data_IF_354244864388
#
_entry.id   IF_354244864388
#
_cell.length_a   1.000
_cell.length_b   1.000
_cell.length_c   1.000
_cell.angle_alpha   90.00
_cell.angle_beta   90.00
_cell.angle_gamma   90.00
#
_symmetry.space_group_name_H-M   'P 1'
#
loop_
_entity.id
_entity.type
_entity.pdbx_description
1 polymer ?
#
# COMPACT_ATOMS: atom_id res chain seq x y z
N UNK A 1 6.06 21.08 22.55
CA UNK A 1 4.44 20.71 21.91
C UNK A 1 4.07 19.30 22.54
N UNK A 2 3.42 18.99 23.26
CA UNK A 2 2.62 17.53 23.44
C UNK A 2 2.64 17.06 22.27
N UNK A 3 3.17 15.91 22.15
CA UNK A 3 2.61 14.80 20.60
C UNK A 3 1.37 14.86 21.15
N UNK A 4 0.25 14.82 19.91
CA UNK A 4 -1.21 14.87 19.35
C UNK A 4 -1.63 13.30 20.17
N UNK A 5 -2.06 13.07 21.35
CA UNK A 5 -2.81 12.22 22.05
C UNK A 5 -3.31 11.01 21.39
N UNK A 6 -2.84 10.10 21.14
CA UNK A 6 -2.95 9.11 20.16
C UNK A 6 -4.61 8.45 20.79
N UNK A 7 -5.70 8.43 19.59
CA UNK A 7 -7.43 8.60 20.11
C UNK A 7 -7.19 6.85 19.82
N UNK A 8 -7.04 5.99 21.30
CA UNK A 8 -7.02 4.88 21.92
C UNK A 8 -8.77 3.98 21.42
N UNK A 9 -9.58 4.98 21.42
CA UNK A 9 -10.75 4.47 21.17
C UNK A 9 -11.32 4.34 19.60
N UNK A 10 -10.41 5.44 19.00
CA UNK A 10 -10.23 5.26 17.35
C UNK A 10 -10.13 3.94 16.53
N UNK A 11 -8.84 3.84 17.57
CA UNK A 11 -7.84 2.92 17.15
C UNK A 11 -8.51 1.60 17.00
N UNK A 12 -9.00 1.10 18.20
CA UNK A 12 -9.65 -0.04 18.87
C UNK A 12 -10.92 -0.33 17.81
N UNK A 13 -11.74 0.74 17.29
CA UNK A 13 -12.58 0.89 16.48
C UNK A 13 -12.28 0.40 14.96
N UNK A 14 -11.26 1.08 14.37
CA UNK A 14 -10.90 1.01 13.22
C UNK A 14 -10.17 -0.39 13.26
N UNK A 15 -9.48 -1.14 13.97
CA UNK A 15 -9.16 -2.49 14.22
C UNK A 15 -10.19 -3.57 14.33
N UNK A 16 -11.53 -3.16 15.14
CA UNK A 16 -12.40 -3.82 15.15
C UNK A 16 -12.82 -4.08 13.79
N UNK A 17 -13.72 -2.91 12.94
CA UNK A 17 -14.03 -3.21 12.34
C UNK A 17 -13.28 -3.58 10.89
N UNK A 18 -12.57 -3.55 11.03
CA UNK A 18 -11.32 -4.46 9.79
C UNK A 18 -11.41 -5.69 10.47
N UNK A 19 -11.27 -6.15 10.99
CA UNK A 19 -11.64 -7.41 11.90
C UNK A 19 -12.36 -8.25 11.80
N UNK A 20 -13.71 -7.57 11.36
CA UNK A 20 -15.01 -7.81 11.01
C UNK A 20 -14.85 -8.23 9.47
N UNK A 21 -14.23 -6.76 8.69
CA UNK A 21 -14.81 -7.34 7.21
C UNK A 21 -13.63 -8.19 7.11
N UNK A 22 -12.50 -8.22 7.45
CA UNK A 22 -11.55 -9.74 7.51
C UNK A 22 -12.47 -11.22 7.91
N UNK A 23 -13.36 -10.88 8.41
CA UNK A 23 -13.87 -12.55 9.07
C UNK A 23 -14.85 -12.75 8.29
N UNK A 24 -15.79 -11.97 7.56
CA UNK A 24 -16.86 -11.71 6.80
C UNK A 24 -16.13 -12.27 5.20
N UNK A 25 -15.15 -11.50 4.68
CA UNK A 25 -14.57 -11.92 3.64
C UNK A 25 -13.94 -13.78 3.79
N UNK A 26 -13.12 -13.66 4.63
CA UNK A 26 -12.72 -15.15 5.40
C UNK A 26 -13.56 -16.07 5.03
N UNK A 27 -14.67 -16.45 5.56
CA UNK A 27 -16.45 -16.66 5.47
C UNK A 27 -16.52 -16.76 4.48
N UNK A 28 -16.80 -15.95 3.30
CA UNK A 28 -17.62 -16.09 2.16
C UNK A 28 -16.50 -17.39 0.74
N UNK A 29 -14.90 -16.37 1.10
CA UNK A 29 -13.88 -17.13 0.10
C UNK A 29 -13.94 -18.76 1.20
N UNK A 30 -14.08 -19.29 2.29
CA UNK A 30 -14.22 -20.51 2.51
C UNK A 30 -15.68 -21.55 2.25
N UNK A 31 -16.76 -20.79 2.29
CA UNK A 31 -17.95 -21.36 1.54
C UNK A 31 -17.73 -21.86 0.14
N UNK A 32 -16.47 -21.49 0.04
CA UNK A 32 -16.02 -22.16 -1.95
C UNK A 32 -17.35 -21.67 -2.91
N UNK A 33 -18.05 -20.13 -2.83
CA UNK A 33 -18.46 -19.98 -3.69
C UNK A 33 -17.58 -19.62 -5.05
N UNK A 34 -17.47 -20.93 -5.82
CA UNK A 34 -16.89 -20.88 -7.26
C UNK A 34 -16.53 -19.09 -7.91
N UNK A 35 -15.37 -19.17 -8.36
CA UNK A 35 -14.76 -17.94 -8.56
C UNK A 35 -15.49 -16.79 -9.10
N UNK A 36 -16.80 -16.37 -8.35
CA UNK A 36 -18.04 -15.75 -8.51
C UNK A 36 -16.80 -14.11 -8.47
N UNK A 37 -18.27 -13.51 -8.64
CA UNK A 37 -18.00 -11.95 -8.07
C UNK A 37 -17.47 -11.95 -6.63
N UNK A 38 -18.82 -12.48 -6.19
CA UNK A 38 -18.76 -12.52 -4.28
C UNK A 38 -17.58 -12.53 -3.62
N UNK A 39 -16.48 -14.14 -4.58
CA UNK A 39 -16.05 -14.61 -3.91
C UNK A 39 -14.30 -13.37 -4.50
N UNK A 40 -14.36 -12.93 -5.44
CA UNK A 40 -13.63 -11.54 -5.94
C UNK A 40 -13.38 -10.75 -5.06
N UNK A 41 -14.62 -9.78 -4.58
CA UNK A 41 -14.68 -9.06 -3.67
C UNK A 41 -14.87 -9.35 -2.21
N UNK A 42 -14.57 -10.44 -2.09
CA UNK A 42 -13.97 -10.73 -0.69
C UNK A 42 -12.82 -11.12 -0.49
N UNK A 43 -11.79 -11.91 -1.69
CA UNK A 43 -10.65 -11.79 -1.66
C UNK A 43 -9.83 -9.98 -1.24
N UNK A 44 -10.41 -9.12 -2.22
CA UNK A 44 -10.04 -8.09 -2.06
C UNK A 44 -10.51 -7.35 -0.63
N UNK A 45 -11.63 -7.35 -0.25
CA UNK A 45 -11.87 -7.16 0.94
C UNK A 45 -11.16 -7.61 2.37
N UNK A 46 -10.58 -9.04 1.69
CA UNK A 46 -9.67 -9.28 2.86
C UNK A 46 -8.43 -8.90 2.48
N UNK A 47 -7.55 -8.66 1.23
CA UNK A 47 -6.44 -8.08 1.08
C UNK A 47 -6.33 -6.47 1.75
N UNK A 48 -7.54 -5.79 1.39
CA UNK A 48 -7.70 -4.24 1.90
C UNK A 48 -7.68 -4.66 3.42
N UNK A 49 -7.97 -5.40 4.12
CA UNK A 49 -8.16 -5.43 5.62
C UNK A 49 -6.87 -5.46 5.73
N UNK A 50 -6.19 -6.70 5.51
CA UNK A 50 -4.88 -6.80 6.03
C UNK A 50 -3.44 -5.62 5.18
N UNK A 51 -4.00 -5.03 4.39
CA UNK A 51 -3.36 -3.85 4.30
C UNK A 51 -3.14 -2.39 5.36
N UNK A 52 -4.58 -1.92 5.60
CA UNK A 52 -4.47 -1.12 6.40
C UNK A 52 -4.31 -1.62 7.97
N UNK A 53 -4.51 -3.21 8.49
CA UNK A 53 -3.93 -3.64 9.61
C UNK A 53 -2.48 -3.64 9.42
N UNK A 54 -1.53 -4.00 8.41
CA UNK A 54 -0.33 -4.38 8.62
C UNK A 54 0.24 -2.65 8.19
N UNK A 55 -0.51 -1.75 7.84
CA UNK A 55 0.27 -0.32 8.06
C UNK A 55 0.00 0.13 9.27
N UNK A 56 -0.61 0.15 10.24
CA UNK A 56 -1.01 0.49 11.86
C UNK A 56 0.23 -0.78 12.15
N UNK A 57 -0.08 -1.70 12.57
CA UNK A 57 0.56 -2.61 13.02
C UNK A 57 2.52 -2.37 13.07
N UNK A 58 3.11 -2.55 11.83
CA UNK A 58 4.21 -2.48 11.19
C UNK A 58 4.39 -0.70 12.19
N UNK A 59 3.76 0.25 11.81
CA UNK A 59 3.81 1.37 12.39
C UNK A 59 3.91 1.39 13.78
N UNK A 60 2.90 0.95 14.69
CA UNK A 60 3.20 0.52 15.96
C UNK A 60 4.13 -0.57 16.40
N UNK A 61 4.97 -1.32 15.74
CA UNK A 61 6.09 -1.81 15.89
C UNK A 61 7.47 -0.96 15.88
N UNK A 62 7.38 -0.65 14.72
CA UNK A 62 8.69 -0.06 14.24
C UNK A 62 9.00 1.60 14.16
N UNK A 63 7.70 2.23 14.74
CA UNK A 63 8.31 3.90 14.70
C UNK A 63 7.17 3.94 15.80
N UNK A 64 6.68 3.63 16.59
CA UNK A 64 6.43 4.34 17.69
C UNK A 64 5.75 6.04 18.37
N UNK A 65 7.06 6.33 17.72
CA UNK A 65 7.03 7.77 17.64
C UNK A 65 6.20 8.31 17.08
N UNK A 66 5.71 8.19 15.74
CA UNK A 66 4.86 8.26 14.58
C UNK A 66 3.37 7.57 14.41
N UNK A 67 3.72 6.83 15.36
CA UNK A 67 2.11 5.98 15.48
C UNK A 67 0.78 6.60 16.00
N UNK A 68 0.26 6.42 14.86
CA UNK A 68 -1.50 7.72 15.75
C UNK A 68 -2.69 6.80 14.77
N UNK A 69 -4.00 6.74 14.60
CA UNK A 69 -5.27 6.36 14.29
C UNK A 69 -4.98 6.52 12.79
N UNK A 70 -4.39 7.52 12.29
CA UNK A 70 -4.56 7.64 10.97
C UNK A 70 -3.13 7.00 10.05
N UNK A 71 -2.41 6.20 10.99
CA UNK A 71 -1.78 4.95 10.08
C UNK A 71 -2.23 3.81 9.81
N UNK A 72 -3.48 3.57 9.93
CA UNK A 72 -4.28 2.71 8.98
C UNK A 72 -4.64 3.41 7.73
N UNK A 73 -4.26 4.40 7.29
CA UNK A 73 -4.66 5.12 6.44
C UNK A 73 -6.40 4.81 5.58
N UNK A 74 -6.97 4.92 6.65
CA UNK A 74 -8.77 4.85 6.62
C UNK A 74 -9.36 6.44 6.22
N UNK A 75 -8.44 7.11 6.02
CA UNK A 75 -9.24 8.54 6.05
C UNK A 75 -8.61 8.83 4.97
N UNK A 76 -7.99 8.22 3.75
CA UNK A 76 -7.41 8.52 2.33
C UNK A 76 -8.45 8.78 1.70
N UNK A 77 -8.77 10.24 0.94
CA UNK A 77 -10.19 10.29 0.32
C UNK A 77 -10.19 9.70 -1.42
N UNK A 78 -8.50 9.12 -1.20
CA UNK A 78 -8.57 9.10 -3.23
C UNK A 78 -8.39 7.90 -3.16
N UNK A 79 -7.73 7.08 -1.48
CA UNK A 79 -8.02 5.24 -1.77
C UNK A 79 -9.44 5.35 -1.61
N UNK A 80 -10.04 5.69 -0.95
CA UNK A 80 -11.45 5.33 -0.74
C UNK A 80 -12.28 5.67 -2.15
N UNK A 81 -12.19 6.59 -3.32
CA UNK A 81 -12.93 6.72 -4.20
C UNK A 81 -12.04 5.52 -5.41
N UNK A 82 -11.12 5.25 -5.64
CA UNK A 82 -10.25 4.43 -6.06
C UNK A 82 -10.58 2.57 -5.79
N UNK A 83 -11.03 2.55 -4.55
CA UNK A 83 -12.10 1.29 -3.70
C UNK A 83 -13.57 1.00 -4.37
N UNK A 84 -13.84 2.27 -4.02
CA UNK A 84 -15.58 2.51 -4.46
C UNK A 84 -15.93 2.06 -6.26
N UNK A 85 -14.54 2.95 -7.17
CA UNK A 85 -15.18 2.98 -8.71
C UNK A 85 -14.46 1.57 -8.98
N UNK A 86 -13.15 1.08 -8.26
CA UNK A 86 -12.82 -0.64 -8.32
C UNK A 86 -13.79 -1.59 -8.25
N UNK A 87 -14.95 -1.39 -7.00
CA UNK A 87 -15.85 -2.50 -6.59
C UNK A 87 -17.37 -2.14 -7.65
N UNK A 88 -17.40 -1.30 -8.54
CA UNK A 88 -18.39 -0.34 -8.93
C UNK A 88 -18.01 -1.12 -10.47
N UNK A 89 -16.74 -1.30 -10.83
CA UNK A 89 -16.31 -1.27 -12.71
C UNK A 89 -16.96 -3.00 -11.84
N UNK A 90 -16.04 -4.01 -10.72
CA UNK A 90 -16.46 -5.08 -11.16
C UNK A 90 -17.41 -5.79 -11.04
N UNK A 91 -18.45 -5.45 -9.90
CA UNK A 91 -19.82 -5.61 -10.33
C UNK A 91 -20.53 -5.40 -11.93
N UNK A 92 -20.46 -3.93 -12.11
CA UNK A 92 -21.12 -3.61 -13.56
C UNK A 92 -20.63 -4.86 -14.74
N UNK A 93 -19.31 -5.29 -14.72
CA UNK A 93 -18.72 -5.68 -15.75
C UNK A 93 -18.95 -7.02 -15.77
N UNK A 94 -18.98 -7.13 -14.74
CA UNK A 94 -19.72 -8.91 -14.13
C UNK A 94 -21.63 -9.03 -14.68
N UNK A 95 -21.92 -8.10 -14.64
CA UNK A 95 -23.05 -8.13 -14.55
C UNK A 95 -23.63 -8.32 -15.87
N UNK A 96 -23.21 -7.20 -17.02
CA UNK A 96 -23.44 -7.30 -18.10
C UNK A 96 -22.65 -7.72 -19.10
N UNK A 97 -21.24 -8.13 -18.66
CA UNK A 97 -20.44 -8.94 -19.80
C UNK A 97 -19.81 -10.57 -19.63
N UNK A 98 -20.39 -10.80 -18.06
CA UNK A 98 -20.09 -11.93 -18.30
C UNK A 98 -18.36 -12.40 -18.32
N UNK A 99 -17.26 -11.74 -18.42
CA UNK A 99 -16.01 -12.47 -18.75
C UNK A 99 -15.36 -12.30 -17.26
N UNK A 100 -14.45 -13.28 -17.16
CA UNK A 100 -13.49 -13.29 -15.93
C UNK A 100 -12.25 -13.63 -16.81
N UNK A 101 -11.62 -12.62 -17.03
CA UNK A 101 -10.41 -12.69 -18.01
C UNK A 101 -8.52 -13.29 -17.44
N UNK A 102 -8.77 -12.39 -16.30
CA UNK A 102 -7.18 -13.16 -15.33
C UNK A 102 -7.64 -13.99 -14.37
N UNK A 103 -6.27 -14.77 -14.51
CA UNK A 103 -6.19 -15.58 -12.95
C UNK A 103 -5.88 -14.80 -11.78
N UNK A 104 -7.14 -15.39 -11.05
CA UNK A 104 -7.00 -14.92 -9.54
C UNK A 104 -5.37 -14.86 -8.83
N UNK A 105 -4.76 -16.29 -9.12
CA UNK A 105 -3.61 -16.92 -8.38
C UNK A 105 -2.30 -15.53 -9.04
N UNK A 106 -2.59 -15.40 -10.22
CA UNK A 106 -1.74 -14.29 -10.65
C UNK A 106 -1.52 -12.68 -9.79
N UNK A 107 -2.87 -12.25 -9.43
CA UNK A 107 -3.27 -11.34 -8.58
C UNK A 107 -2.80 -11.39 -7.16
N UNK A 108 -3.08 -12.15 -6.79
CA UNK A 108 -3.22 -12.76 -5.00
C UNK A 108 -1.50 -12.75 -4.99
N UNK A 109 -0.66 -13.07 -6.00
CA UNK A 109 0.99 -13.73 -5.88
C UNK A 109 1.37 -11.67 -5.88
N UNK A 110 0.87 -11.26 -6.53
CA UNK A 110 1.23 -9.93 -6.97
C UNK A 110 0.67 -9.22 -5.65
N UNK A 111 -0.02 -9.04 -5.12
CA UNK A 111 -0.55 -8.50 -3.45
C UNK A 111 0.00 -8.89 -2.96
N UNK A 112 0.27 -10.44 -2.87
CA UNK A 112 1.64 -10.76 -1.46
C UNK A 112 2.82 -10.05 -1.54
N UNK A 113 3.63 -10.02 -3.11
CA UNK A 113 4.57 -9.82 -3.34
C UNK A 113 4.59 -8.04 -2.89
N UNK A 114 3.95 -7.10 -3.59
CA UNK A 114 3.69 -5.91 -2.63
C UNK A 114 3.31 -5.59 -1.49
N UNK A 115 2.63 -6.58 -0.54
CA UNK A 115 2.36 -5.96 0.56
C UNK A 115 3.53 -6.53 1.49
N UNK A 116 4.40 -7.33 0.82
CA UNK A 116 5.74 -7.65 1.35
C UNK A 116 6.57 -7.46 1.06
N UNK A 117 6.87 -6.10 0.36
CA UNK A 117 7.58 -5.23 0.17
C UNK A 117 7.41 -4.43 0.95
N UNK A 118 6.16 -3.53 1.38
CA UNK A 118 5.97 -2.64 1.32
C UNK A 118 6.11 -2.62 2.91
N UNK A 119 5.65 -4.04 3.70
CA UNK A 119 5.84 -3.97 5.03
C UNK A 119 7.08 -4.55 5.22
N UNK A 120 8.15 -4.99 5.05
CA UNK A 120 9.24 -4.55 5.11
C UNK A 120 10.09 -3.35 4.71
N UNK A 121 9.67 -2.67 3.99
CA UNK A 121 10.16 -1.24 4.05
C UNK A 121 9.81 -0.50 5.07
N UNK A 122 8.58 -0.60 5.80
CA UNK A 122 8.27 -0.02 6.76
C UNK A 122 9.85 -0.69 7.92
N UNK A 123 9.08 -2.02 7.74
CA UNK A 123 9.99 -2.46 9.32
C UNK A 123 11.55 -2.18 8.92
N UNK A 124 12.05 -2.07 8.14
CA UNK A 124 13.77 -2.13 7.68
C UNK A 124 14.16 -0.13 7.83
N UNK A 125 12.77 0.65 7.50
CA UNK A 125 13.13 2.18 7.84
C UNK A 125 12.72 2.29 9.15
N UNK A 126 12.17 1.52 9.92
CA UNK A 126 11.69 1.88 11.22
C UNK A 126 11.29 3.62 11.31
N UNK A 127 11.92 4.23 12.50
CA UNK A 127 12.37 5.80 12.53
C UNK A 127 12.55 6.76 11.53
N UNK A 128 12.95 6.33 10.17
CA UNK A 128 13.44 6.87 9.32
C UNK A 128 11.89 6.82 8.13
N UNK A 129 11.12 6.01 8.47
CA UNK A 129 9.71 6.13 7.79
C UNK A 129 8.50 6.63 7.97
N UNK A 130 8.43 7.93 7.07
CA UNK A 130 7.10 8.28 7.42
C UNK A 130 6.26 8.31 6.05
N UNK A 131 5.00 8.41 6.35
CA UNK A 131 3.43 8.19 5.59
C UNK A 131 3.48 9.60 4.73
N UNK A 132 4.43 10.62 4.99
CA UNK A 132 4.55 12.02 4.95
C UNK A 132 6.14 12.13 4.51
N UNK A 133 6.44 12.89 3.04
CA UNK A 133 7.63 13.66 2.60
C UNK A 133 8.36 14.20 3.41
N UNK A 134 8.99 13.76 4.41
CA UNK A 134 9.92 14.52 5.48
C UNK A 134 10.57 16.00 4.31
N UNK A 135 10.51 17.26 5.34
CA UNK A 135 10.70 18.18 4.58
C UNK A 135 12.28 18.98 5.69
N UNK A 136 12.19 18.04 6.75
CA UNK A 136 13.16 18.98 7.80
C UNK A 136 14.16 17.57 8.39
N UNK A 137 15.46 17.67 8.25
CA UNK A 137 16.08 16.89 8.48
C UNK A 137 16.06 16.65 10.35
N UNK A 138 16.21 15.50 10.47
CA UNK A 138 15.98 15.00 12.14
C UNK A 138 17.24 14.34 13.01
N UNK A 139 17.60 14.00 13.91
CA UNK A 139 18.38 13.29 14.64
C UNK A 139 18.39 11.73 13.90
N UNK A 140 16.62 11.49 14.05
CA UNK A 140 16.89 10.49 14.09
C UNK A 140 16.26 9.73 12.93
N UNK A 141 15.88 10.77 11.83
CA UNK A 141 16.05 10.38 10.02
C UNK A 141 17.66 10.14 9.99
N UNK A 142 17.50 9.12 8.96
CA UNK A 142 18.94 8.07 9.08
C UNK A 142 19.17 8.04 7.37
N UNK A 143 19.96 7.76 6.86
CA UNK A 143 19.88 6.91 5.53
C UNK A 143 20.02 5.87 5.11
N UNK A 144 18.75 4.96 4.99
CA UNK A 144 19.11 3.20 5.32
C UNK A 144 19.30 3.11 4.11
N UNK A 145 19.95 2.14 4.26
CA UNK A 145 20.79 1.31 2.73
C UNK A 145 21.03 0.15 2.90
N UNK A 146 20.05 -1.06 3.88
CA UNK A 146 20.30 -2.16 4.07
C UNK A 146 19.30 -3.12 4.29
N UNK A 147 19.12 -4.36 4.32
CA UNK A 147 17.72 -4.92 3.64
C UNK A 147 17.47 -5.12 2.41
N UNK A 148 15.84 -4.87 2.34
CA UNK A 148 15.35 -4.26 1.02
C UNK A 148 15.43 -3.26 0.84
N UNK A 149 15.94 -2.31 0.79
CA UNK A 149 16.55 -0.86 0.63
C UNK A 149 18.28 -0.98 -0.49
N UNK A 150 18.49 -1.90 0.18
CA UNK A 150 19.91 -2.70 -1.00
C UNK A 150 20.05 -2.88 -2.37
N UNK A 151 18.55 -3.23 -2.50
CA UNK A 151 18.30 -3.25 -4.54
C UNK A 151 17.21 -1.84 -4.64
N UNK A 152 16.16 -1.41 -3.76
CA UNK A 152 15.44 -0.63 -3.90
C UNK A 152 15.61 0.90 -3.37
N UNK A 153 15.81 2.19 -4.14
CA UNK A 153 15.89 3.34 -3.01
C UNK A 153 14.10 3.19 -2.26
N UNK A 154 12.93 2.81 -3.18
CA UNK A 154 11.60 3.40 -2.77
C UNK A 154 10.95 2.14 -2.74
N UNK A 155 11.35 1.29 -1.39
CA UNK A 155 10.72 -0.32 -1.89
C UNK A 155 9.40 -0.11 -1.15
N UNK A 156 8.70 1.07 -0.27
CA UNK A 156 7.34 1.12 0.15
C UNK A 156 6.80 1.84 -0.82
N UNK A 157 6.96 2.46 -1.77
CA UNK A 157 6.53 3.05 -3.08
C UNK A 157 6.14 2.13 -4.00
N UNK A 158 7.34 1.10 -4.48
CA UNK A 158 7.53 -0.13 -4.90
C UNK A 158 6.14 -1.16 -4.82
N UNK A 159 6.36 -1.33 -3.06
CA UNK A 159 4.98 -2.34 -2.51
C UNK A 159 3.56 -1.67 -2.69
N UNK A 160 3.63 -0.58 -2.75
CA UNK A 160 2.06 -0.06 -2.59
C UNK A 160 1.61 0.06 -4.22
N UNK A 161 2.58 0.03 -5.16
CA UNK A 161 2.42 0.34 -6.68
C UNK A 161 1.97 -1.19 -7.16
N UNK A 162 2.60 -1.86 -6.89
CA UNK A 162 2.54 -3.49 -7.04
C UNK A 162 1.04 -4.18 -6.66
N UNK A 163 1.07 -3.92 -4.88
CA UNK A 163 -0.17 -3.99 -4.53
C UNK A 163 -1.22 -3.70 -5.12
N UNK A 164 -1.67 -2.61 -5.43
CA UNK A 164 -2.52 -1.90 -6.36
C UNK A 164 -2.83 -2.64 -7.99
N UNK A 165 -1.95 -2.74 -8.52
CA UNK A 165 -2.05 -3.41 -9.96
C UNK A 165 -2.44 -5.23 -9.13
N UNK A 166 -2.00 -5.94 -8.65
CA UNK A 166 -2.46 -6.82 -8.33
C UNK A 166 -4.27 -7.08 -7.67
N UNK A 167 -4.39 -6.21 -6.96
CA UNK A 167 -6.25 -6.22 -6.33
C UNK A 167 -7.05 -5.42 -8.07
N UNK A 168 -6.32 -5.38 -8.61
CA UNK A 168 -6.88 -4.95 -9.89
C UNK A 168 -7.16 -6.37 -10.73
N UNK A 169 -6.36 -7.13 -10.68
CA UNK A 169 -6.03 -8.20 -11.27
C UNK A 169 -7.06 -9.20 -10.46
N UNK A 170 -7.29 -9.22 -9.03
CA UNK A 170 -8.15 -10.16 -8.64
C UNK A 170 -9.73 -9.77 -8.44
N UNK A 171 -10.04 -8.49 -9.03
CA UNK A 171 -11.07 -8.00 -9.02
C UNK A 171 -11.54 -8.61 -10.68
N UNK A 172 -10.72 -8.37 -11.57
CA UNK A 172 -10.32 -8.40 -12.88
C UNK A 172 -10.67 -7.24 -13.86
N UNK A 173 -10.53 -6.60 -13.23
CA UNK A 173 -11.01 -5.04 -13.68
C UNK A 173 -9.57 -4.17 -14.82
N UNK A 174 -10.31 -3.95 -15.89
CA UNK A 174 -9.41 -3.36 -16.85
C UNK A 174 -9.17 -1.97 -17.06
N UNK A 175 -10.78 -1.48 -16.47
CA UNK A 175 -10.61 0.62 -16.59
C UNK A 175 -9.93 1.15 -15.42
N UNK A 176 -10.13 0.41 -14.29
CA UNK A 176 -9.73 0.99 -13.14
C UNK A 176 -7.83 0.52 -12.89
N UNK A 177 -7.84 -0.93 -13.87
CA UNK A 177 -6.67 -1.22 -13.75
C UNK A 177 -5.49 -0.40 -14.93
N UNK A 178 -6.02 0.31 -15.85
CA UNK A 178 -5.41 1.41 -16.69
C UNK A 178 -5.57 2.49 -16.15
N UNK A 179 -6.21 3.19 -16.14
CA UNK A 179 -6.66 4.41 -15.23
C UNK A 179 -6.14 4.81 -14.12
N UNK A 180 -6.41 3.80 -13.06
CA UNK A 180 -5.50 4.11 -11.65
C UNK A 180 -4.35 3.64 -11.50
N UNK A 181 -3.80 2.78 -12.37
CA UNK A 181 -2.19 2.80 -12.44
C UNK A 181 -1.61 3.77 -13.22
N UNK A 182 -2.56 4.42 -14.15
CA UNK A 182 -1.55 5.34 -14.78
C UNK A 182 -1.56 6.72 -13.88
N UNK A 183 -2.66 6.69 -13.22
CA UNK A 183 -2.53 8.04 -11.88
C UNK A 183 -1.62 8.18 -10.81
N UNK A 184 -1.63 6.73 -10.01
CA UNK A 184 -0.73 6.23 -9.26
C UNK A 184 0.63 6.17 -9.66
N UNK A 185 1.03 6.24 -10.77
CA UNK A 185 2.34 6.29 -11.63
C UNK A 185 2.77 7.64 -11.49
N UNK A 186 2.07 8.47 -12.06
CA UNK A 186 2.72 10.03 -12.03
C UNK A 186 2.22 10.62 -10.55
N UNK A 187 1.57 9.93 -9.52
CA UNK A 187 1.92 10.60 -8.19
C UNK A 187 2.95 10.09 -7.55
N UNK A 188 3.36 8.33 -8.01
CA UNK A 188 4.73 8.41 -6.82
C UNK A 188 6.27 9.10 -8.05
N UNK A 189 6.14 9.38 -9.22
CA UNK A 189 7.30 9.81 -10.37
C UNK A 189 7.36 11.03 -9.62
N UNK A 190 6.32 11.97 -9.46
CA UNK A 190 6.18 13.37 -8.77
C UNK A 190 6.81 13.25 -6.99
N UNK A 191 6.42 12.15 -6.53
CA UNK A 191 6.56 12.07 -5.53
C UNK A 191 8.14 12.27 -4.71
N UNK A 192 8.44 10.72 -5.43
CA UNK A 192 9.88 10.15 -6.03
C UNK A 192 10.55 11.62 -6.43
N UNK A 193 10.58 12.04 -6.76
CA UNK A 193 11.64 13.09 -7.48
C UNK A 193 11.87 14.22 -6.21
N UNK A 194 10.26 15.07 -5.93
CA UNK A 194 10.11 15.66 -4.67
C UNK A 194 11.10 15.29 -3.76
N UNK A 195 11.03 14.03 -3.19
CA UNK A 195 11.55 13.25 -1.91
C UNK A 195 13.00 13.06 -2.14
N UNK A 196 13.76 12.70 -3.40
CA UNK A 196 14.78 12.69 -3.47
C UNK A 196 15.56 14.05 -3.70
N UNK A 197 15.23 15.16 -4.01
CA UNK A 197 15.25 16.59 -3.98
C UNK A 197 16.25 16.65 -2.47
N UNK A 198 14.97 15.96 -1.70
CA UNK A 198 15.26 16.76 0.00
C UNK A 198 16.46 15.21 0.43
N UNK A 199 16.07 14.19 0.38
CA UNK A 199 17.53 13.27 0.52
C UNK A 199 18.69 13.56 -0.04
N UNK A 200 19.24 14.09 -1.37
CA UNK A 200 20.30 14.77 -2.01
C UNK A 200 20.78 15.68 -0.73
N UNK A 201 19.66 16.64 -0.38
CA UNK A 201 20.43 18.01 0.55
C UNK A 201 20.22 17.35 1.97
N UNK A 202 19.72 16.07 2.78
CA UNK A 202 20.12 15.91 3.85
C UNK A 202 21.44 15.23 4.18
N UNK A 203 21.49 13.64 3.07
CA UNK A 203 22.46 13.20 2.92
C UNK A 203 23.58 12.87 2.28
N UNK A 204 25.08 13.47 1.93
CA UNK A 204 26.20 13.60 1.29
C UNK A 204 26.00 12.15 -0.06
N UNK A 205 25.75 11.34 0.37
CA UNK A 205 26.01 10.01 0.40
C UNK A 205 24.82 9.16 -0.33
N UNK A 206 23.72 10.32 -0.28
CA UNK A 206 22.75 9.80 -1.25
C UNK A 206 22.79 10.06 -2.82
N UNK A 207 23.54 10.81 -3.10
CA UNK A 207 23.82 10.42 -5.02
C UNK A 207 24.60 9.01 -5.17
N UNK A 208 25.30 8.66 -4.64
CA UNK A 208 26.02 7.61 -4.66
C UNK A 208 25.11 6.01 -3.99
N UNK A 209 23.97 5.99 -2.86
CA UNK A 209 23.14 4.84 -3.08
C UNK A 209 22.45 4.98 -4.38
N UNK A 210 21.91 6.40 -4.28
CA UNK A 210 20.76 6.31 -5.78
C UNK A 210 21.26 5.52 -6.72
N UNK A 211 22.81 5.75 -7.33
CA UNK A 211 23.19 5.33 -8.62
C UNK A 211 23.51 3.75 -8.51
N UNK A 212 23.04 3.23 -7.34
CA UNK A 212 23.62 1.65 -6.77
C UNK A 212 22.00 0.76 -6.90
N UNK A 213 20.86 1.59 -6.51
CA UNK A 213 19.86 1.08 -6.62
C UNK A 213 19.02 1.68 -7.57
N UNK A 214 17.73 1.05 -7.76
CA UNK A 214 16.70 1.23 -8.55
C UNK A 214 15.07 1.44 -7.73
N UNK A 215 14.00 1.94 -8.63
CA UNK A 215 12.94 2.01 -8.28
C UNK A 215 11.88 0.71 -8.52
N UNK A 216 12.31 0.02 -9.38
CA UNK A 216 11.32 -0.75 -10.08
C UNK A 216 10.14 -0.57 -10.70
N UNK A 217 9.34 0.32 -10.39
CA UNK A 217 8.26 1.14 -11.26
C UNK A 217 8.31 1.55 -12.23
N UNK A 218 7.86 1.18 -13.55
CA UNK A 218 8.40 0.99 -14.64
C UNK A 218 8.56 2.89 -15.45
N UNK A 219 9.34 3.29 -15.94
CA UNK A 219 9.40 4.15 -17.12
C UNK A 219 9.68 5.36 -15.39
N UNK A 220 10.24 4.99 -14.32
CA UNK A 220 11.15 5.90 -13.02
C UNK A 220 12.31 5.50 -13.20
N UNK A 221 13.23 6.28 -12.95
CA UNK A 221 14.58 6.10 -12.97
C UNK A 221 15.19 6.16 -11.69
#
# INVERSE_FOLDING_TARGET
MKSPTVRLHVVALKAFALGAVFLAALAIIWLNLSNSTIFRLAAYGLATSIFHMLEFLTTAYYNTAEVDDDSFILTDRDLHLVVVASVVETVTVHYFFNYLTYSLNVGVLVVVVGQGCRTLAMATAGESFNHYVQREHTEKHKLVTSGIYRFLRHPSYFGYFWWYVGMQIILGNWVMAAVGTYKLHGFFKARIQYEEEFLGSFFPDYSKYAAATRVLIPGIA
#
